data_IF_516624608130
#
_entry.id   IF_516624608130
#
_cell.length_a   1.000
_cell.length_b   1.000
_cell.length_c   1.000
_cell.angle_alpha   90.00
_cell.angle_beta   90.00
_cell.angle_gamma   90.00
#
_symmetry.space_group_name_H-M   'P 1'
#
loop_
_entity.id
_entity.type
_entity.pdbx_description
1 polymer ?
#
# COMPACT_ATOMS: atom_id res chain seq x y z
N UNK A 1 -38.62 26.31 2.04
CA UNK A 1 -37.29 26.93 1.56
C UNK A 1 -36.51 26.70 2.90
N UNK A 2 -36.70 26.88 4.06
CA UNK A 2 -35.66 26.83 5.30
C UNK A 2 -35.49 25.14 5.09
N UNK A 3 -36.45 24.43 5.57
CA UNK A 3 -36.12 23.13 5.70
C UNK A 3 -35.50 22.11 4.64
N UNK A 4 -35.29 22.66 2.97
CA UNK A 4 -34.62 21.96 2.37
C UNK A 4 -33.33 22.30 2.16
N UNK A 5 -32.92 24.04 3.18
CA UNK A 5 -31.31 23.97 3.28
C UNK A 5 -31.00 23.11 4.18
N UNK A 6 -31.31 23.00 5.32
CA UNK A 6 -31.15 21.92 6.24
C UNK A 6 -31.01 20.63 5.65
N UNK A 7 -31.78 19.78 5.26
CA UNK A 7 -31.49 18.71 4.42
C UNK A 7 -30.25 18.22 3.46
N UNK A 8 -30.11 19.77 2.56
CA UNK A 8 -28.69 19.55 1.88
C UNK A 8 -27.28 19.34 2.91
N UNK A 9 -27.16 20.54 3.93
CA UNK A 9 -26.13 20.63 4.85
C UNK A 9 -26.20 19.47 5.67
N UNK A 10 -26.92 18.25 6.28
CA UNK A 10 -27.19 17.55 6.68
C UNK A 10 -26.65 16.31 5.96
N UNK A 11 -26.65 16.37 4.65
CA UNK A 11 -25.41 14.60 3.55
C UNK A 11 -24.33 15.39 3.54
N UNK A 12 -23.83 16.40 3.61
CA UNK A 12 -22.54 16.59 3.50
C UNK A 12 -21.83 16.72 4.25
N UNK A 13 -22.14 16.22 5.83
CA UNK A 13 -21.46 15.63 7.04
C UNK A 13 -21.00 14.77 6.79
N UNK A 14 -22.20 13.46 6.17
CA UNK A 14 -21.41 12.24 5.50
C UNK A 14 -20.72 11.47 4.91
N UNK A 15 -19.88 12.57 3.98
CA UNK A 15 -18.92 12.17 2.94
C UNK A 15 -17.67 11.78 3.41
N UNK A 16 -17.18 12.06 4.36
CA UNK A 16 -16.06 12.80 5.39
C UNK A 16 -15.26 10.78 5.68
N UNK A 17 -15.40 10.10 5.16
CA UNK A 17 -14.70 8.62 5.80
C UNK A 17 -14.34 7.87 4.37
N UNK A 18 -13.57 8.91 3.55
CA UNK A 18 -12.29 8.23 2.95
C UNK A 18 -11.12 7.72 3.66
N UNK A 19 -11.17 6.68 4.34
CA UNK A 19 -10.08 5.71 5.33
C UNK A 19 -9.08 6.46 4.33
N UNK A 20 -7.81 7.11 4.42
CA UNK A 20 -6.76 6.79 3.78
C UNK A 20 -6.04 5.78 3.91
N UNK A 21 -6.08 4.82 3.43
CA UNK A 21 -5.07 3.69 3.04
C UNK A 21 -3.74 4.03 2.54
N UNK A 22 -2.70 4.30 3.92
CA UNK A 22 -1.48 4.97 3.67
C UNK A 22 -1.16 3.43 2.70
N UNK A 23 -0.42 3.78 1.53
CA UNK A 23 0.00 2.57 0.59
C UNK A 23 1.61 3.31 0.14
N UNK A 24 2.15 2.24 0.41
CA UNK A 24 3.63 2.48 -0.21
C UNK A 24 3.98 1.27 -0.78
N UNK A 25 4.90 1.67 -1.15
CA UNK A 25 6.24 0.25 -2.04
C UNK A 25 7.36 -0.05 -1.59
N UNK A 26 7.83 -1.27 -1.30
CA UNK A 26 9.54 -1.04 -0.98
C UNK A 26 10.43 -0.24 -2.26
N UNK A 27 11.15 0.72 -1.89
CA UNK A 27 11.71 1.25 -2.80
C UNK A 27 13.43 0.81 -3.09
N UNK A 28 14.05 0.03 -2.19
CA UNK A 28 14.99 -0.57 -2.22
C UNK A 28 15.19 -1.92 -1.12
N UNK A 29 16.01 -2.80 -1.52
CA UNK A 29 16.11 -3.88 -0.04
C UNK A 29 17.57 -3.49 0.40
N UNK A 30 17.92 -3.16 1.69
CA UNK A 30 19.41 -3.36 1.88
C UNK A 30 19.82 -4.41 2.12
N UNK A 31 19.08 -5.62 2.46
CA UNK A 31 19.69 -7.29 2.36
C UNK A 31 18.47 -7.94 2.63
N UNK A 32 18.51 -9.32 2.38
CA UNK A 32 17.77 -10.05 2.60
C UNK A 32 16.14 -9.97 2.86
N UNK A 33 16.28 -9.64 4.43
CA UNK A 33 15.45 -8.95 5.48
C UNK A 33 14.68 -7.99 5.52
N UNK A 34 15.63 -7.13 5.08
CA UNK A 34 15.60 -5.56 5.66
C UNK A 34 15.68 -4.46 3.81
N UNK A 35 14.58 -3.65 4.10
CA UNK A 35 14.10 -2.70 3.18
C UNK A 35 13.69 -1.44 3.28
N UNK A 36 13.97 -0.48 2.43
CA UNK A 36 13.31 1.08 2.98
C UNK A 36 12.44 0.62 2.10
N UNK A 37 11.00 1.32 2.30
CA UNK A 37 9.85 1.76 2.02
C UNK A 37 9.31 3.20 1.73
N UNK A 38 8.45 3.11 0.68
CA UNK A 38 7.61 4.85 0.34
C UNK A 38 6.71 5.03 1.74
N UNK A 39 6.61 5.02 2.65
CA UNK A 39 6.11 5.38 3.94
C UNK A 39 7.29 6.40 5.17
N UNK A 40 6.93 7.45 5.22
CA UNK A 40 8.09 8.68 5.97
C UNK A 40 7.44 8.43 7.36
N UNK A 41 8.27 9.45 8.03
CA UNK A 41 7.87 9.76 9.58
C UNK A 41 6.30 10.40 9.53
N UNK A 42 5.40 10.95 8.50
CA UNK A 42 3.78 11.33 8.73
C UNK A 42 3.09 9.77 8.69
N UNK A 43 3.62 8.97 8.03
CA UNK A 43 2.75 7.98 7.75
C UNK A 43 2.91 6.83 8.86
N UNK A 44 4.23 6.24 9.31
CA UNK A 44 4.15 5.39 10.29
C UNK A 44 5.12 5.83 11.06
N UNK A 45 5.47 4.70 12.34
CA UNK A 45 6.06 4.99 13.67
C UNK A 45 7.28 3.52 13.49
N UNK A 46 8.23 3.96 14.28
CA UNK A 46 8.97 2.88 15.16
C UNK A 46 8.20 2.13 15.54
N UNK A 47 8.82 0.69 15.23
CA UNK A 47 7.50 -0.78 16.00
C UNK A 47 6.11 -1.12 15.12
N UNK A 48 5.99 -0.05 14.06
CA UNK A 48 5.16 -0.57 13.71
C UNK A 48 4.83 -1.89 12.72
N UNK A 49 3.82 -2.25 12.54
CA UNK A 49 3.85 -3.32 11.72
C UNK A 49 2.93 -3.23 10.29
N UNK A 50 3.70 -3.39 9.46
CA UNK A 50 3.50 -3.06 7.86
C UNK A 50 2.84 -4.48 7.26
N UNK A 51 2.17 -4.47 6.11
CA UNK A 51 1.85 -5.91 5.62
C UNK A 51 1.97 -5.56 4.31
N UNK A 52 2.82 -6.55 3.73
CA UNK A 52 3.41 -6.70 2.21
C UNK A 52 2.70 -7.20 1.33
N UNK A 53 2.87 -6.99 0.28
CA UNK A 53 0.95 -7.02 -1.02
C UNK A 53 2.20 -7.33 -2.43
N UNK A 54 1.87 -8.76 -3.03
CA UNK A 54 2.19 -8.89 -4.53
C UNK A 54 0.70 -8.47 -5.21
N UNK A 55 0.37 -7.95 -6.21
CA UNK A 55 -0.74 -7.87 -6.85
C UNK A 55 -0.34 -8.79 -8.06
N UNK A 56 -1.15 -9.90 -7.83
CA UNK A 56 -1.75 -11.06 -8.82
C UNK A 56 -2.71 -10.52 -9.98
N UNK A 57 -2.62 -10.98 -11.17
CA UNK A 57 -3.53 -10.55 -12.66
C UNK A 57 -3.50 -11.49 -12.91
N UNK A 58 -5.12 -12.13 -13.29
CA UNK A 58 -5.23 -13.24 -14.46
C UNK A 58 -5.56 -12.52 -15.47
N UNK A 59 -4.93 -12.72 -16.80
CA UNK A 59 -5.79 -12.72 -17.84
C UNK A 59 -5.39 -13.37 -18.84
N UNK A 60 -6.24 -13.80 -19.98
CA UNK A 60 -5.16 -14.00 -21.69
C UNK A 60 -4.65 -13.53 -22.19
N UNK A 61 -3.53 -13.95 -22.03
CA UNK A 61 -2.58 -13.03 -22.82
C UNK A 61 -2.52 -13.55 -24.36
N UNK A 62 -3.54 -12.36 -25.23
CA UNK A 62 -3.59 -12.39 -26.63
C UNK A 62 -2.48 -11.46 -27.14
N UNK A 63 -1.15 -11.90 -27.05
CA UNK A 63 -0.19 -11.62 -28.07
C UNK A 63 1.10 -10.51 -26.90
N UNK A 64 1.94 -10.52 -27.49
CA UNK A 64 3.38 -9.47 -27.68
C UNK A 64 3.66 -8.77 -25.87
N UNK A 65 4.34 -9.26 -25.39
CA UNK A 65 5.36 -8.33 -24.30
C UNK A 65 5.80 -7.06 -25.30
N UNK A 66 5.18 -6.05 -24.75
CA UNK A 66 5.84 -4.98 -24.43
C UNK A 66 4.90 -3.53 -23.87
N UNK A 67 4.51 -3.19 -22.80
CA UNK A 67 3.77 -1.87 -22.18
C UNK A 67 2.42 -1.82 -22.90
N UNK A 68 2.07 -2.46 -22.43
CA UNK A 68 0.27 -1.99 -21.96
C UNK A 68 -0.84 -2.92 -22.83
N UNK A 69 -1.48 -3.69 -22.08
CA UNK A 69 -2.84 -4.18 -23.22
C UNK A 69 -3.17 -5.26 -23.25
N UNK A 70 -2.75 -6.38 -22.65
CA UNK A 70 -3.45 -7.29 -22.37
C UNK A 70 -5.05 -7.36 -21.51
N UNK A 71 -5.84 -8.00 -22.01
CA UNK A 71 -7.12 -7.75 -21.18
C UNK A 71 -7.17 -8.39 -19.94
N UNK A 72 -6.65 -8.05 -18.72
CA UNK A 72 -6.01 -8.29 -17.40
C UNK A 72 -7.83 -7.89 -17.08
N UNK A 73 -8.17 -9.48 -16.72
CA UNK A 73 -9.75 -9.60 -16.37
C UNK A 73 -9.59 -9.06 -14.80
N UNK A 74 -8.98 -9.67 -13.95
CA UNK A 74 -8.91 -10.14 -12.31
C UNK A 74 -7.66 -9.35 -12.11
N UNK A 75 -7.23 -8.53 -10.69
CA UNK A 75 -6.38 -8.50 -10.27
C UNK A 75 -6.40 -8.77 -8.68
N UNK A 76 -6.04 -9.39 -7.66
CA UNK A 76 -6.01 -9.37 -6.32
C UNK A 76 -4.57 -9.04 -5.89
N UNK A 77 -5.26 -8.38 -4.79
CA UNK A 77 -3.55 -8.40 -3.38
C UNK A 77 -4.03 -9.61 -2.56
N UNK A 78 -2.10 -10.33 -3.12
CA UNK A 78 -1.93 -11.15 -2.11
C UNK A 78 -0.69 -11.02 -1.29
N UNK A 79 -1.48 -11.32 0.06
CA UNK A 79 -0.47 -10.95 1.17
C UNK A 79 1.07 -11.83 0.96
N UNK A 80 2.07 -11.14 1.04
CA UNK A 80 3.34 -12.16 1.27
C UNK A 80 3.46 -12.28 2.57
N UNK A 81 3.60 -11.49 3.49
CA UNK A 81 3.87 -11.05 5.05
C UNK A 81 4.06 -9.99 5.48
N UNK A 82 4.68 -9.93 7.19
CA UNK A 82 4.88 -8.75 8.04
C UNK A 82 6.25 -8.50 8.05
N UNK A 83 6.38 -7.60 7.99
CA UNK A 83 7.41 -6.63 8.83
C UNK A 83 7.55 -5.30 9.88
N UNK A 84 8.42 -5.22 10.22
CA UNK A 84 8.13 -3.97 11.48
C UNK A 84 9.17 -2.96 11.19
N UNK A 85 8.34 -1.80 11.01
CA UNK A 85 9.55 -0.36 10.94
C UNK A 85 10.64 -0.23 12.07
N UNK A 86 12.07 -0.36 12.04
CA UNK A 86 12.97 -0.31 12.22
C UNK A 86 13.48 0.66 12.46
N UNK A 87 13.56 1.51 11.78
CA UNK A 87 14.31 3.17 11.45
C UNK A 87 13.22 4.05 10.73
N UNK A 88 12.85 5.52 11.28
CA UNK A 88 12.60 6.67 9.95
C UNK A 88 13.80 6.91 9.60
N UNK A 89 13.53 7.41 8.38
CA UNK A 89 15.02 7.76 7.29
C UNK A 89 14.16 9.16 7.35
N UNK A 90 12.75 9.79 6.84
CA UNK A 90 12.52 10.89 5.97
C UNK A 90 11.33 11.30 6.47
N UNK A 91 10.64 12.14 5.85
CA UNK A 91 9.54 11.95 5.19
C UNK A 91 8.55 11.56 4.07
N UNK A 92 9.64 10.68 3.67
CA UNK A 92 8.84 9.82 2.52
C UNK A 92 9.51 8.17 2.77
N UNK A 93 10.27 7.95 3.36
CA UNK A 93 11.41 6.43 3.30
C UNK A 93 11.25 6.51 5.01
N UNK A 94 10.87 5.22 5.03
CA UNK A 94 11.40 4.24 6.41
C UNK A 94 11.98 2.83 6.31
N UNK A 95 12.46 2.58 7.37
CA UNK A 95 13.57 1.02 7.12
C UNK A 95 12.23 -0.08 7.90
N UNK A 96 12.29 -1.19 7.33
CA UNK A 96 11.61 -1.93 7.64
C UNK A 96 11.88 -3.60 7.58
N UNK A 97 12.04 -4.03 8.87
CA UNK A 97 12.56 -5.60 8.73
C UNK A 97 11.77 -6.52 9.03
N UNK A 98 11.83 -7.70 8.01
CA UNK A 98 10.46 -8.80 7.53
C UNK A 98 11.78 -9.65 8.93
N UNK A 99 10.45 -11.14 8.87
CA UNK A 99 10.97 -12.30 9.33
C UNK A 99 11.66 -13.42 8.60
N UNK A 100 11.75 -12.54 6.88
CA UNK A 100 12.26 -13.57 6.07
C UNK A 100 11.46 -14.74 5.24
N UNK A 101 10.13 -14.60 5.93
CA UNK A 101 9.16 -16.05 5.61
C UNK A 101 8.54 -15.47 4.23
N UNK A 102 9.66 -14.12 2.99
CA UNK A 102 9.03 -13.94 1.79
C UNK A 102 10.42 -13.36 1.65
N UNK A 103 10.81 -13.35 -0.15
CA UNK A 103 11.63 -12.48 -0.68
C UNK A 103 11.36 -10.94 -1.08
N UNK A 104 11.66 -10.25 0.10
CA UNK A 104 11.73 -8.60 -0.60
C UNK A 104 12.06 -8.89 -2.03
N UNK A 105 11.03 -7.66 -2.94
CA UNK A 105 11.51 -7.23 -4.05
C UNK A 105 10.95 -5.66 -4.12
N UNK A 106 11.87 -4.73 -4.99
CA UNK A 106 11.56 -3.47 -5.11
C UNK A 106 10.14 -3.34 -5.91
N UNK A 107 9.31 -2.11 -5.76
CA UNK A 107 7.71 -2.39 -6.07
C UNK A 107 6.44 -3.49 -5.48
N UNK A 108 6.89 -4.09 -4.65
CA UNK A 108 6.25 -4.75 -3.42
C UNK A 108 5.39 -3.63 -2.73
N UNK A 109 4.34 -3.96 -2.98
CA UNK A 109 3.07 -2.87 -2.28
C UNK A 109 3.11 -3.44 -0.09
N UNK A 110 3.24 -2.33 0.13
CA UNK A 110 3.12 -1.88 1.62
C UNK A 110 2.24 -1.65 2.29
N UNK A 111 1.43 -1.98 3.28
CA UNK A 111 0.10 -1.11 3.67
C UNK A 111 0.52 -1.40 5.38
N UNK A 112 -0.23 -0.28 5.93
CA UNK A 112 -0.17 0.04 7.45
C UNK A 112 -0.99 -1.77 7.68
N UNK A 113 -0.80 -1.99 8.78
CA UNK A 113 -1.70 -3.25 9.22
C UNK A 113 -2.86 -2.69 10.17
N UNK A 114 -4.27 -2.84 9.93
CA UNK A 114 -5.05 -2.63 10.72
C UNK A 114 -4.82 -3.23 12.33
#
# INVERSE_FOLDING_TARGET
MKTILTTVALALLLSSCAHNFMRGTVAMKTDKNTAHVCLGNNDVKIGEKLSFYTNHCIGTASGARDEGGGDVRECHMKVLGTGTVTKLLNSHYSEVKTDGSFKLTEGTLVQKGK
#
